data_IF_607366135876
#
_entry.id   IF_607366135876
#
_cell.length_a   1.000
_cell.length_b   1.000
_cell.length_c   1.000
_cell.angle_alpha   90.00
_cell.angle_beta   90.00
_cell.angle_gamma   90.00
#
_symmetry.space_group_name_H-M   'P 1'
#
loop_
_entity.id
_entity.type
_entity.pdbx_description
1 polymer ?
#
# COMPACT_ATOMS: atom_id res chain seq x y z
N UNK A 1 -1.16 -27.26 -15.36
CA UNK A 1 -0.72 -27.37 -14.31
C UNK A 1 -0.34 -25.87 -14.21
N UNK A 2 -0.64 -24.92 -13.46
CA UNK A 2 0.37 -23.74 -14.16
C UNK A 2 1.86 -23.72 -13.40
N UNK A 3 2.81 -22.87 -14.50
CA UNK A 3 3.88 -22.91 -14.38
C UNK A 3 4.33 -22.41 -13.13
N UNK A 4 5.41 -22.67 -12.44
CA UNK A 4 5.85 -22.16 -11.32
C UNK A 4 6.44 -20.81 -11.14
N UNK A 5 6.93 -19.98 -12.59
CA UNK A 5 6.43 -18.59 -12.65
C UNK A 5 5.50 -18.02 -12.72
N UNK A 6 4.59 -18.59 -13.25
CA UNK A 6 3.09 -17.74 -13.93
C UNK A 6 2.49 -17.90 -11.99
N UNK A 7 2.98 -18.88 -11.25
CA UNK A 7 2.70 -18.97 -9.44
C UNK A 7 3.50 -18.08 -8.71
N UNK A 8 4.92 -17.37 -9.54
CA UNK A 8 5.15 -16.24 -8.70
C UNK A 8 5.17 -15.00 -9.28
N UNK A 9 4.39 -14.82 -10.05
CA UNK A 9 4.00 -13.76 -10.33
C UNK A 9 2.38 -13.04 -9.23
N UNK A 10 1.59 -14.48 -8.84
CA UNK A 10 0.69 -13.91 -8.61
C UNK A 10 0.85 -12.50 -7.16
N UNK A 11 1.87 -13.49 -6.41
CA UNK A 11 1.79 -12.31 -5.13
C UNK A 11 1.57 -10.74 -5.40
N UNK A 12 3.06 -10.52 -6.92
CA UNK A 12 3.39 -9.12 -7.44
C UNK A 12 1.69 -8.72 -7.80
N UNK A 13 1.39 -9.27 -8.40
CA UNK A 13 -0.72 -9.24 -9.43
C UNK A 13 -1.43 -8.75 -8.13
N UNK A 14 -1.32 -9.27 -6.83
CA UNK A 14 -2.40 -8.90 -5.86
C UNK A 14 -1.91 -7.71 -5.21
N UNK A 15 -0.41 -7.20 -5.08
CA UNK A 15 0.06 -6.12 -4.25
C UNK A 15 -0.32 -4.94 -5.65
N UNK A 16 0.02 -5.12 -6.99
CA UNK A 16 -0.03 -4.13 -8.06
C UNK A 16 -2.00 -3.91 -7.50
N UNK A 17 -2.94 -4.98 -7.85
CA UNK A 17 -3.98 -4.95 -7.74
C UNK A 17 -4.87 -3.93 -6.19
N UNK A 18 -3.98 -4.47 -5.58
CA UNK A 18 -4.20 -3.43 -4.10
C UNK A 18 -4.04 -1.89 -4.22
N UNK A 19 -3.15 -1.32 -4.99
CA UNK A 19 -2.68 -0.55 -4.97
C UNK A 19 -3.26 0.34 -5.99
N UNK A 20 -3.97 -0.27 -7.00
CA UNK A 20 -4.39 0.42 -8.03
C UNK A 20 -5.97 0.93 -7.68
N UNK A 21 -6.14 -0.47 -7.12
CA UNK A 21 -7.78 -0.16 -6.66
C UNK A 21 -8.28 0.21 -5.34
N UNK A 22 -7.54 -0.07 -4.30
CA UNK A 22 -7.43 0.49 -3.21
C UNK A 22 -7.12 1.79 -3.00
N UNK A 23 -6.30 2.47 -3.87
CA UNK A 23 -5.50 4.23 -3.48
C UNK A 23 -5.90 4.52 -4.82
N UNK A 24 -6.60 4.15 -5.99
CA UNK A 24 -6.90 4.97 -7.02
C UNK A 24 -8.46 5.28 -7.56
N UNK A 25 -8.98 3.74 -7.95
CA UNK A 25 -10.17 3.75 -8.13
C UNK A 25 -10.73 3.43 -6.65
N UNK A 26 -10.63 3.12 -5.55
CA UNK A 26 -12.11 3.28 -4.40
C UNK A 26 -11.71 4.84 -3.77
N UNK A 27 -11.22 5.84 -3.49
CA UNK A 27 -11.12 6.98 -3.44
C UNK A 27 -11.73 7.65 -4.39
N UNK A 28 -11.61 7.55 -5.91
CA UNK A 28 -11.92 8.24 -7.19
C UNK A 28 -13.99 7.88 -7.09
N UNK A 29 -14.02 7.21 -6.67
CA UNK A 29 -15.66 6.34 -6.75
C UNK A 29 -16.18 7.50 -5.29
N UNK A 30 -15.56 7.38 -4.06
CA UNK A 30 -16.16 7.86 -2.61
C UNK A 30 -15.76 9.03 -3.19
N UNK A 31 -15.43 10.04 -3.68
CA UNK A 31 -15.19 11.63 -4.10
C UNK A 31 -16.56 12.05 -4.71
N UNK A 32 -17.36 11.38 -4.89
CA UNK A 32 -19.11 11.50 -5.38
C UNK A 32 -19.72 11.41 -4.12
N UNK A 33 -19.32 11.00 -2.48
CA UNK A 33 -20.17 11.32 -1.46
C UNK A 33 -19.92 12.13 -0.60
N UNK A 34 -21.06 12.29 0.00
CA UNK A 34 -20.79 13.81 0.99
C UNK A 34 -19.83 13.63 2.49
N UNK A 35 -19.04 12.40 2.18
CA UNK A 35 -18.64 12.24 3.58
C UNK A 35 -17.23 11.54 3.34
N UNK A 36 -16.54 12.86 3.23
CA UNK A 36 -14.79 12.72 3.17
C UNK A 36 -14.29 11.86 4.07
N UNK A 37 -14.83 11.51 4.78
CA UNK A 37 -13.80 10.60 6.27
C UNK A 37 -13.83 9.15 5.50
N UNK A 38 -14.87 8.99 4.29
CA UNK A 38 -15.08 7.32 3.97
C UNK A 38 -14.36 7.22 2.54
N UNK A 39 -13.81 8.42 2.24
CA UNK A 39 -12.43 8.23 0.82
C UNK A 39 -11.02 7.72 1.64
N UNK A 40 -10.88 7.67 2.60
CA UNK A 40 -9.86 7.87 3.35
C UNK A 40 -10.17 6.26 3.97
N UNK A 41 -10.84 6.51 4.68
CA UNK A 41 -10.89 5.18 5.69
C UNK A 41 -11.43 3.79 4.81
N UNK A 42 -12.01 3.89 3.95
CA UNK A 42 -12.58 2.33 3.14
C UNK A 42 -11.27 1.84 2.34
N UNK A 43 -10.42 2.67 2.14
CA UNK A 43 -9.39 2.24 0.76
C UNK A 43 -8.24 1.73 2.28
N UNK A 44 -8.08 2.23 3.48
CA UNK A 44 -7.08 2.04 3.92
C UNK A 44 -7.37 0.65 4.48
N UNK A 45 -8.70 0.20 5.11
CA UNK A 45 -9.12 -1.01 5.56
C UNK A 45 -9.11 -2.03 4.54
N UNK A 46 -9.83 -1.70 3.64
CA UNK A 46 -9.48 -2.57 2.43
C UNK A 46 -8.18 -2.90 1.99
N UNK A 47 -7.46 -2.11 1.85
CA UNK A 47 -5.60 -2.55 1.51
C UNK A 47 -5.32 -2.89 2.50
N UNK A 48 -5.41 -3.35 3.82
CA UNK A 48 -4.76 -4.02 4.97
C UNK A 48 -5.24 -5.28 5.02
N UNK A 49 -6.63 -5.37 4.37
CA UNK A 49 -7.23 -6.84 3.88
C UNK A 49 -6.40 -7.51 3.12
N UNK A 50 -5.55 -6.80 2.22
CA UNK A 50 -4.89 -7.38 1.12
C UNK A 50 -3.77 -7.67 1.30
N UNK A 51 -3.23 -6.91 2.23
CA UNK A 51 -1.87 -6.76 3.44
C UNK A 51 -1.95 -8.27 4.29
N UNK A 52 -2.85 -8.30 4.79
CA UNK A 52 -3.09 -9.56 6.03
C UNK A 52 -3.09 -10.80 4.99
N UNK A 53 -3.79 -10.99 3.53
CA UNK A 53 -3.72 -11.81 3.19
C UNK A 53 -2.53 -12.56 2.19
N UNK A 54 -1.90 -11.46 1.56
CA UNK A 54 -0.62 -11.51 1.45
C UNK A 54 0.31 -12.05 2.63
N UNK A 55 0.30 -11.42 3.47
CA UNK A 55 1.28 -12.14 4.81
C UNK A 55 0.72 -13.58 5.33
N UNK A 56 -0.59 -14.12 5.10
CA UNK A 56 -1.09 -15.31 5.36
C UNK A 56 -0.46 -16.00 4.24
N UNK A 57 -0.57 -16.17 3.16
CA UNK A 57 0.20 -16.58 2.03
C UNK A 57 1.33 -16.97 1.90
N UNK A 58 2.10 -15.57 1.92
CA UNK A 58 3.41 -15.79 2.40
C UNK A 58 3.70 -16.97 3.92
N UNK A 59 3.25 -17.02 4.95
CA UNK A 59 3.26 -18.03 5.84
C UNK A 59 3.36 -19.43 5.37
N UNK A 60 2.36 -19.44 4.61
CA UNK A 60 1.93 -20.86 4.20
C UNK A 60 2.32 -21.91 3.08
N UNK A 61 3.44 -21.05 2.51
CA UNK A 61 3.86 -21.30 1.36
C UNK A 61 4.99 -22.80 1.54
N UNK A 62 4.76 -23.61 2.28
CA UNK A 62 6.04 -24.41 2.64
C UNK A 62 5.39 -25.52 1.80
N UNK A 63 4.67 -26.11 0.78
CA UNK A 63 4.71 -26.97 -0.17
C UNK A 63 4.66 -26.45 -1.89
N UNK A 64 5.28 -25.48 -1.73
CA UNK A 64 5.12 -24.48 -3.23
C UNK A 64 7.12 -24.72 -3.53
N UNK A 65 7.41 -24.48 -4.89
CA UNK A 65 8.49 -24.25 -5.28
C UNK A 65 9.21 -22.99 -4.11
N UNK A 66 10.65 -23.24 -4.07
CA UNK A 66 11.41 -22.45 -3.21
C UNK A 66 10.84 -21.11 -4.72
N UNK A 67 11.13 -20.77 -5.91
CA UNK A 67 10.89 -19.70 -6.44
C UNK A 67 9.89 -19.12 -5.85
N UNK A 68 8.31 -19.73 -5.69
CA UNK A 68 7.19 -18.88 -5.70
C UNK A 68 6.76 -18.31 -4.37
N UNK A 69 7.63 -19.26 -2.87
CA UNK A 69 7.96 -18.92 -1.92
C UNK A 69 8.81 -17.67 -1.68
N UNK A 70 10.02 -17.41 -2.08
CA UNK A 70 10.47 -16.37 -2.04
C UNK A 70 9.90 -14.91 -2.64
N UNK A 71 9.18 -15.14 -3.67
CA UNK A 71 7.90 -14.21 -4.10
C UNK A 71 7.12 -13.73 -3.24
N UNK A 72 6.53 -14.54 -2.58
CA UNK A 72 5.51 -14.16 -1.22
C UNK A 72 6.25 -13.25 -0.17
N UNK A 73 7.39 -13.89 -0.01
CA UNK A 73 7.81 -13.43 1.11
C UNK A 73 8.48 -11.68 0.45
N UNK A 74 9.33 -11.44 -1.14
CA UNK A 74 9.50 -10.35 -1.28
C UNK A 74 7.72 -9.19 -0.94
N UNK A 75 7.27 -9.94 -1.83
CA UNK A 75 5.92 -8.63 -1.47
C UNK A 75 5.40 -8.36 -0.21
N UNK A 76 5.67 -9.44 0.63
CA UNK A 76 5.15 -9.43 2.00
C UNK A 76 5.94 -8.34 2.63
N UNK A 77 7.88 -7.95 2.06
CA UNK A 77 8.30 -7.73 3.07
C UNK A 77 8.02 -6.07 2.57
N UNK A 78 7.87 -5.94 0.93
CA UNK A 78 7.69 -4.30 0.82
C UNK A 78 6.17 -3.79 0.95
N UNK A 79 5.15 -5.01 1.12
CA UNK A 79 3.92 -4.56 1.62
C UNK A 79 4.01 -4.37 3.28
N UNK A 80 4.79 -4.63 3.97
CA UNK A 80 5.69 -3.74 5.20
C UNK A 80 5.84 -1.84 5.06
N UNK A 81 6.51 -1.88 3.76
CA UNK A 81 6.82 -0.28 3.53
C UNK A 81 5.43 0.37 3.59
N UNK A 82 4.34 0.01 2.73
CA UNK A 82 2.89 0.33 2.87
C UNK A 82 2.20 0.31 3.84
N UNK A 83 2.20 -0.35 5.09
CA UNK A 83 1.96 -0.66 6.55
C UNK A 83 2.79 0.83 7.17
N UNK A 84 4.12 1.22 7.05
CA UNK A 84 4.87 1.94 7.64
C UNK A 84 4.26 3.38 7.30
N UNK A 85 4.32 3.46 5.79
CA UNK A 85 3.80 4.67 5.44
C UNK A 85 2.08 4.92 6.15
N UNK A 86 1.20 4.52 5.78
CA UNK A 86 0.36 4.25 6.57
C UNK A 86 0.43 4.80 8.13
N UNK A 87 1.38 4.17 8.93
CA UNK A 87 1.50 4.51 10.30
C UNK A 87 2.13 6.04 10.77
N UNK A 88 3.12 6.64 9.39
CA UNK A 88 3.28 7.76 9.67
C UNK A 88 2.22 8.44 8.87
N UNK A 89 1.64 8.31 7.95
CA UNK A 89 0.46 9.48 7.83
C UNK A 89 -0.36 9.62 9.11
N UNK A 90 -0.50 9.04 9.81
CA UNK A 90 -1.47 8.85 10.70
C UNK A 90 -0.86 9.67 12.08
N UNK A 91 0.15 9.03 12.25
CA UNK A 91 1.16 10.07 13.49
C UNK A 91 1.41 11.55 13.10
N UNK A 92 1.49 11.88 11.36
CA UNK A 92 1.56 13.10 11.22
C UNK A 92 0.07 14.07 11.48
N UNK A 93 -1.00 13.16 11.29
CA UNK A 93 -2.09 13.79 11.14
C UNK A 93 -2.43 13.67 12.76
N UNK A 94 -2.47 12.87 13.79
CA UNK A 94 -2.51 13.02 14.72
C UNK A 94 -1.63 14.05 15.89
N UNK A 95 -0.35 14.20 15.76
CA UNK A 95 0.55 15.16 15.55
C UNK A 95 -0.14 16.26 15.60
N UNK A 96 -0.31 16.40 14.14
CA UNK A 96 -0.82 18.08 13.69
C UNK A 96 -2.24 18.35 13.76
N UNK A 97 -3.19 17.77 14.17
CA UNK A 97 -4.29 18.14 14.56
C UNK A 97 -4.46 17.96 16.31
N UNK A 98 -3.42 17.76 17.10
CA UNK A 98 -3.43 17.49 18.45
C UNK A 98 -3.05 19.20 18.36
N UNK A 99 -2.00 19.67 17.39
CA UNK A 99 -1.48 21.01 17.31
C UNK A 99 -2.51 22.05 17.57
N UNK A 100 -3.58 21.75 16.26
CA UNK A 100 -4.49 22.69 15.71
C UNK A 100 -5.47 22.67 16.64
N UNK A 101 -5.76 21.87 17.02
CA UNK A 101 -6.51 21.70 17.96
C UNK A 101 -7.00 22.96 19.76
N UNK A 102 -5.59 23.58 19.57
CA UNK A 102 -5.18 24.73 20.74
C UNK A 102 -4.99 25.88 19.92
N UNK A 103 -5.11 25.96 18.78
CA UNK A 103 -5.18 27.42 18.01
C UNK A 103 -6.51 28.09 18.34
N UNK A 104 -6.79 29.75 18.87
CA UNK A 104 -8.03 30.11 19.43
C UNK A 104 -8.71 30.65 18.15
N UNK A 105 -8.38 30.73 16.72
CA UNK A 105 -8.69 31.22 15.75
C UNK A 105 -9.08 30.39 15.05
N UNK A 106 -11.10 29.95 15.12
CA UNK A 106 -11.81 29.15 14.11
C UNK A 106 -11.39 29.14 12.66
N UNK A 107 -11.06 30.42 12.03
CA UNK A 107 -10.57 30.39 10.36
C UNK A 107 -9.32 30.02 9.94
N UNK A 108 -8.26 30.21 11.26
CA UNK A 108 -6.89 29.78 11.15
C UNK A 108 -7.02 28.20 11.47
N UNK A 109 -8.09 27.35 12.08
CA UNK A 109 -7.71 26.36 12.30
C UNK A 109 -8.10 25.50 10.82
N UNK A 110 -9.51 26.42 10.61
CA UNK A 110 -9.83 25.20 9.42
C UNK A 110 -8.80 25.30 7.86
N UNK A 111 -7.94 26.15 7.72
CA UNK A 111 -7.62 26.71 6.88
C UNK A 111 -6.18 24.87 7.04
N UNK A 112 -5.68 25.05 8.71
CA UNK A 112 -4.75 24.45 8.81
C UNK A 112 -5.14 22.76 8.80
N UNK A 113 -6.33 22.60 9.55
CA UNK A 113 -6.65 21.08 9.27
C UNK A 113 -6.39 20.33 7.56
N UNK A 114 -6.85 21.68 6.70
CA UNK A 114 -7.02 21.25 5.02
C UNK A 114 -5.77 20.89 4.95
N UNK A 115 -4.50 21.67 5.42
CA UNK A 115 -3.34 21.29 4.83
C UNK A 115 -2.82 20.29 5.65
N UNK A 116 -3.03 20.11 6.47
CA UNK A 116 -2.38 19.32 7.49
C UNK A 116 -3.06 17.76 6.44
N UNK A 117 -4.02 17.71 6.40
CA UNK A 117 -4.33 16.63 5.15
C UNK A 117 -3.68 15.98 4.58
N UNK A 118 -3.20 16.86 3.47
CA UNK A 118 -2.68 16.96 2.45
C UNK A 118 -0.82 16.34 2.50
N UNK A 119 -0.50 17.57 3.31
CA UNK A 119 1.03 16.77 4.18
C UNK A 119 0.93 15.38 4.73
N UNK A 120 -0.22 14.73 5.25
CA UNK A 120 -0.38 13.18 5.84
C UNK A 120 -0.77 12.28 4.47
N UNK A 121 -0.73 12.73 3.56
CA UNK A 121 -0.82 11.84 2.32
C UNK A 121 0.62 12.05 1.59
N UNK A 122 1.70 12.93 2.06
CA UNK A 122 2.50 12.76 0.72
C UNK A 122 3.29 11.72 1.29
N UNK A 123 3.73 11.40 2.33
CA UNK A 123 4.37 9.86 2.66
C UNK A 123 3.90 8.55 1.92
N UNK A 124 2.44 8.66 1.93
CA UNK A 124 2.39 7.81 1.36
C UNK A 124 1.68 7.51 0.01
N UNK A 125 1.69 8.53 -0.62
CA UNK A 125 2.10 9.14 -2.15
C UNK A 125 3.10 8.56 -2.42
N UNK A 126 4.35 8.77 -2.22
CA UNK A 126 5.66 8.49 -2.80
C UNK A 126 6.01 6.60 -2.15
N UNK A 127 4.97 6.12 -1.26
CA UNK A 127 5.10 4.97 -0.93
C UNK A 127 4.61 4.54 -2.05
N UNK A 128 3.50 4.79 -2.30
CA UNK A 128 2.57 4.44 -3.62
C UNK A 128 3.40 4.26 -5.13
N UNK A 129 3.95 5.17 -5.03
CA UNK A 129 4.58 5.18 -6.60
C UNK A 129 6.05 4.10 -6.83
N UNK A 130 6.78 4.47 -5.49
CA UNK A 130 7.94 3.66 -5.23
C UNK A 130 7.58 2.46 -5.50
N UNK A 131 6.38 1.63 -4.50
CA UNK A 131 6.24 0.48 -4.77
C UNK A 131 5.13 -0.20 -6.43
N UNK A 132 4.86 0.74 -6.78
CA UNK A 132 4.08 0.72 -8.40
C UNK A 132 5.25 0.44 -9.11
N UNK A 133 6.72 0.88 -9.14
CA UNK A 133 7.70 0.55 -9.73
C UNK A 133 8.03 -0.75 -9.65
N UNK A 134 8.38 -0.89 -8.65
CA UNK A 134 9.05 -2.00 -7.48
C UNK A 134 8.81 -3.63 -8.15
N UNK A 135 6.93 -3.33 -7.79
CA UNK A 135 6.32 -4.51 -8.33
C UNK A 135 6.19 -4.62 -9.83
N UNK A 136 5.95 -4.19 -10.55
CA UNK A 136 6.01 -3.46 -11.81
C UNK A 136 7.58 -4.62 -12.59
N UNK A 137 8.69 -4.16 -12.10
CA UNK A 137 10.09 -4.62 -12.40
C UNK A 137 10.28 -5.78 -11.80
N UNK A 138 9.39 -6.13 -10.76
CA UNK A 138 9.47 -7.70 -10.17
C UNK A 138 9.11 -8.40 -10.79
N UNK A 139 7.90 -8.38 -10.99
CA UNK A 139 6.94 -9.05 -12.31
C UNK A 139 7.02 -8.91 -13.25
N UNK A 140 7.63 -8.82 -13.82
CA UNK A 140 8.39 -9.13 -15.21
C UNK A 140 9.79 -10.21 -14.88
N UNK A 141 10.22 -10.12 -14.37
CA UNK A 141 11.44 -10.85 -13.61
C UNK A 141 10.89 -12.08 -13.27
N UNK A 142 10.05 -12.01 -12.50
CA UNK A 142 9.22 -12.95 -11.90
C UNK A 142 8.62 -14.46 -13.24
N UNK A 143 7.81 -13.58 -14.11
CA UNK A 143 7.67 -14.22 -15.36
C UNK A 143 8.99 -15.03 -15.90
N UNK A 144 10.29 -14.87 -15.43
CA UNK A 144 10.97 -15.38 -16.26
C UNK A 144 11.88 -16.14 -15.20
N UNK A 145 11.27 -16.36 -14.08
CA UNK A 145 11.33 -17.52 -13.10
C UNK A 145 12.96 -16.63 -12.65
N UNK A 146 13.24 -15.27 -12.52
CA UNK A 146 14.83 -14.96 -11.61
C UNK A 146 14.00 -14.66 -10.34
N UNK A 147 14.81 -15.48 -9.48
CA UNK A 147 14.98 -15.22 -8.01
C UNK A 147 15.04 -14.13 -7.85
N UNK A 148 14.25 -13.41 -6.47
CA UNK A 148 14.56 -12.24 -6.00
C UNK A 148 15.73 -11.59 -5.62
N UNK A 149 16.67 -12.06 -5.52
CA UNK A 149 18.30 -12.22 -5.08
C UNK A 149 18.73 -11.77 -5.85
N UNK A 150 18.56 -12.27 -7.33
CA UNK A 150 19.17 -11.92 -8.57
C UNK A 150 18.31 -10.68 -9.29
N UNK A 151 17.29 -10.33 -8.59
CA UNK A 151 16.94 -9.02 -9.16
C UNK A 151 17.73 -7.65 -9.62
N UNK A 152 17.59 -6.96 -10.65
CA UNK A 152 18.35 -5.84 -10.65
C UNK A 152 16.62 -5.24 -10.98
N UNK A 153 16.72 -3.74 -10.59
CA UNK A 153 16.00 -2.86 -10.32
C UNK A 153 15.82 -1.83 -12.03
#
# INVERSE_FOLDING_TARGET
MASDNEKAVRPHEVLMFNLAVCHFLLPAILFGTKQLWLIFTIPVLCSLVFIGWIARQAGRTDHSSHLVKAHWQLTWTRSQFLILAYFVAVVIFLLGSFLIDRQPDEAMQFIQRSILGWFALLPLSVTIIVLLIFEASAMSQARKGIMPADMKL
#
